data_IF_346297537897
#
_entry.id   IF_346297537897
#
_cell.length_a   1.000
_cell.length_b   1.000
_cell.length_c   1.000
_cell.angle_alpha   90.00
_cell.angle_beta   90.00
_cell.angle_gamma   90.00
#
_symmetry.space_group_name_H-M   'P 1'
#
loop_
_entity.id
_entity.type
_entity.pdbx_description
1 polymer ?
#
# COMPACT_ATOMS: atom_id res chain seq x y z
N UNK A 1 -14.69 -5.64 7.43
CA UNK A 1 -14.45 -5.00 5.84
C UNK A 1 -13.55 -5.43 5.49
N UNK A 2 -13.62 -5.72 3.93
CA UNK A 2 -12.16 -6.05 3.23
C UNK A 2 -12.10 -4.82 2.28
N UNK A 3 -11.15 -4.64 1.68
CA UNK A 3 -10.38 -3.66 0.75
C UNK A 3 -9.36 -4.66 -0.25
N UNK A 4 -9.23 -4.20 -1.98
CA UNK A 4 -8.23 -4.11 -2.03
C UNK A 4 -6.90 -3.64 -1.95
N UNK A 5 -5.80 -3.40 -2.26
CA UNK A 5 -4.49 -2.67 -1.85
C UNK A 5 -3.96 -2.61 -3.40
N UNK A 6 -3.56 -1.93 -4.08
CA UNK A 6 -2.81 -2.07 -5.16
C UNK A 6 -1.47 -1.00 -5.06
N UNK A 7 -0.56 -1.93 -5.05
CA UNK A 7 0.82 -1.22 -4.51
C UNK A 7 1.60 -0.60 -6.13
N UNK A 8 1.83 0.53 -6.09
CA UNK A 8 2.80 0.88 -6.45
C UNK A 8 4.49 1.28 -6.15
N UNK A 9 5.69 0.88 -6.01
CA UNK A 9 6.82 1.02 -5.52
C UNK A 9 7.70 2.49 -6.46
N UNK A 10 7.90 3.38 -5.38
CA UNK A 10 8.52 4.08 -6.31
C UNK A 10 10.40 3.94 -6.01
N UNK A 11 10.74 3.80 -7.68
CA UNK A 11 12.45 3.89 -7.39
C UNK A 11 13.07 5.11 -7.46
N UNK A 12 14.68 5.17 -6.32
CA UNK A 12 14.49 6.33 -6.03
C UNK A 12 15.48 7.21 -7.32
N UNK A 13 15.42 6.19 -8.76
CA UNK A 13 16.43 6.89 -9.71
C UNK A 13 14.86 7.56 -11.44
N UNK A 14 14.24 8.44 -10.72
CA UNK A 14 13.27 9.37 -11.82
C UNK A 14 12.39 7.97 -12.96
N UNK A 15 12.31 6.86 -12.09
CA UNK A 15 11.38 6.02 -12.67
C UNK A 15 9.81 5.93 -12.76
N UNK A 16 9.29 5.89 -13.65
CA UNK A 16 7.44 5.79 -13.00
C UNK A 16 7.30 4.41 -11.92
N UNK A 17 6.75 4.82 -10.98
CA UNK A 17 6.42 3.86 -9.98
C UNK A 17 5.98 2.30 -10.89
N UNK A 18 6.50 1.63 -10.14
CA UNK A 18 6.37 0.25 -10.82
C UNK A 18 4.88 -0.85 -10.58
N UNK A 19 4.33 -0.90 -10.60
CA UNK A 19 3.61 -1.79 -10.20
C UNK A 19 3.67 -3.24 -9.56
N UNK A 20 3.55 -3.67 -7.94
CA UNK A 20 3.79 -5.11 -7.56
C UNK A 20 2.48 -5.47 -7.37
N UNK A 21 2.42 -6.90 -6.62
CA UNK A 21 0.99 -7.81 -6.98
C UNK A 21 0.42 -7.05 -5.41
N UNK A 22 -0.63 -6.51 -5.43
CA UNK A 22 -1.74 -6.16 -4.83
C UNK A 22 -2.03 -7.28 -3.46
N UNK A 23 -2.60 -7.14 -2.45
CA UNK A 23 -3.20 -7.73 -1.37
C UNK A 23 -4.37 -7.41 -0.56
N UNK A 24 -4.97 -8.11 0.27
CA UNK A 24 -6.36 -7.91 0.55
C UNK A 24 -5.69 -7.04 1.92
N UNK A 25 -6.59 -6.02 2.64
CA UNK A 25 -6.71 -6.05 4.12
C UNK A 25 -8.11 -6.33 4.21
N UNK A 26 -8.38 -6.25 5.80
CA UNK A 26 -9.66 -6.61 6.12
C UNK A 26 -9.42 -5.68 7.73
N UNK A 27 -10.61 -5.18 7.79
CA UNK A 27 -10.97 -4.19 9.63
C UNK A 27 -12.32 -4.07 9.45
N UNK A 28 -12.43 -3.63 11.01
CA UNK A 28 -13.88 -3.63 11.43
C UNK A 28 -14.08 -1.58 11.07
N UNK A 29 -13.10 -0.98 10.78
CA UNK A 29 -12.97 0.33 10.43
C UNK A 29 -12.08 0.88 9.60
N UNK A 30 -12.66 1.83 8.76
CA UNK A 30 -11.83 2.10 7.67
C UNK A 30 -10.07 2.83 8.29
N UNK A 31 -10.21 3.90 9.29
CA UNK A 31 -8.87 3.26 9.51
C UNK A 31 -8.01 2.74 10.26
N UNK A 32 -8.82 1.65 10.72
CA UNK A 32 -8.43 0.32 10.71
C UNK A 32 -7.75 -0.73 9.68
N UNK A 33 -7.91 -0.30 8.41
CA UNK A 33 -7.83 -0.71 7.07
C UNK A 33 -6.34 -0.11 6.66
N UNK A 34 -6.41 1.42 6.69
CA UNK A 34 -5.28 1.79 7.11
C UNK A 34 -3.98 1.13 8.09
N UNK A 35 -4.58 0.78 9.37
CA UNK A 35 -3.42 0.25 9.94
C UNK A 35 -2.77 -1.34 9.30
N UNK A 36 -3.89 -1.66 9.50
CA UNK A 36 -3.86 -3.60 8.54
C UNK A 36 -2.54 -3.15 7.26
N UNK A 37 -3.23 -1.81 6.51
CA UNK A 37 -1.96 -1.82 5.22
C UNK A 37 -0.84 -1.44 5.80
N UNK A 38 -0.39 -0.74 6.51
CA UNK A 38 1.10 0.07 7.01
C UNK A 38 1.80 -1.31 7.31
N UNK A 39 1.02 -2.34 8.06
CA UNK A 39 1.10 -3.51 9.39
C UNK A 39 2.12 -4.24 8.14
N UNK A 40 1.25 -4.56 7.07
CA UNK A 40 1.22 -5.55 6.37
C UNK A 40 2.87 -5.07 5.48
N UNK A 41 2.59 -3.99 4.78
CA UNK A 41 3.87 -3.07 3.90
C UNK A 41 5.30 -2.85 4.79
N UNK A 42 5.27 -2.92 5.58
CA UNK A 42 6.20 -2.34 6.91
C UNK A 42 6.95 -4.28 7.27
N UNK A 43 5.63 -5.05 7.04
CA UNK A 43 6.46 -6.76 7.00
C UNK A 43 7.07 -7.28 5.55
N UNK A 44 6.96 -6.45 4.70
CA UNK A 44 7.17 -6.03 3.37
C UNK A 44 8.69 -5.86 3.35
N UNK A 45 8.91 -5.01 4.28
CA UNK A 45 10.01 -4.31 3.99
C UNK A 45 10.19 -3.25 3.43
N UNK A 46 8.81 -3.01 3.15
CA UNK A 46 8.18 -0.99 2.41
C UNK A 46 8.27 -0.42 3.02
N UNK A 47 8.18 1.02 2.95
CA UNK A 47 7.85 2.40 3.16
C UNK A 47 6.98 2.96 2.99
N UNK A 48 5.85 3.03 3.63
CA UNK A 48 5.16 3.98 3.01
C UNK A 48 4.77 5.16 2.68
N UNK A 49 4.77 5.49 1.04
CA UNK A 49 4.97 7.74 1.14
C UNK A 49 3.54 7.91 0.49
N UNK A 50 2.84 7.37 0.45
CA UNK A 50 1.14 8.14 0.27
C UNK A 50 0.13 6.94 0.03
N UNK A 51 -0.97 7.14 0.87
CA UNK A 51 -2.27 5.92 0.70
C UNK A 51 -3.16 7.08 -0.27
N UNK A 52 -3.83 6.39 -1.10
CA UNK A 52 -5.24 6.94 -1.61
C UNK A 52 -6.74 5.99 -1.55
N UNK A 53 -7.56 6.39 -1.15
CA UNK A 53 -8.61 5.74 -1.48
C UNK A 53 -9.01 6.13 -2.69
N UNK A 54 -9.65 4.46 -3.10
CA UNK A 54 -10.06 4.64 -4.73
C UNK A 54 -11.43 3.67 -4.41
N UNK A 55 -12.53 3.96 -5.41
CA UNK A 55 -13.69 3.37 -5.91
C UNK A 55 -13.58 1.91 -5.40
N UNK A 56 -12.44 1.30 -6.20
CA UNK A 56 -12.18 0.38 -6.19
C UNK A 56 -11.49 -0.92 -4.77
N UNK A 57 -10.85 0.44 -4.09
CA UNK A 57 -9.94 -0.24 -2.88
C UNK A 57 -9.08 0.49 -2.55
N UNK A 58 -7.85 0.26 -2.06
CA UNK A 58 -6.59 0.75 -2.03
C UNK A 58 -5.28 0.99 -2.84
N UNK A 59 -4.78 1.81 -2.89
CA UNK A 59 -3.64 2.27 -3.61
C UNK A 59 -2.42 2.78 -2.85
N UNK A 60 -1.69 2.12 -2.59
CA UNK A 60 -0.14 2.54 -1.56
C UNK A 60 0.90 2.68 -3.03
N UNK A 61 1.44 3.74 -2.53
CA UNK A 61 3.15 4.22 -3.18
C UNK A 61 3.82 3.65 -2.56
N UNK A 62 4.94 3.27 -2.16
CA UNK A 62 5.65 2.75 -1.19
C UNK A 62 7.09 2.75 -1.58
N UNK A 63 8.29 3.02 -1.37
CA UNK A 63 9.39 2.40 -1.20
C UNK A 63 10.44 1.78 -0.51
N UNK A 64 11.03 1.21 -1.14
CA UNK A 64 11.79 -0.06 -0.63
C UNK A 64 13.03 0.27 0.75
N UNK A 65 12.75 -0.57 2.14
CA UNK A 65 13.66 0.79 2.79
C UNK A 65 14.86 -0.46 2.78
N UNK A 66 16.32 0.61 2.55
CA UNK A 66 17.43 0.25 2.63
C UNK A 66 18.02 -0.79 3.51
#
# INVERSE_FOLDING_TARGET
MQRDVKVFVLSGSSGAPHPEPGFTVEASTLDGLLDALHGELAARGQRVRAVSHTPTGLLAYVEDRP
#
